data_IF_760611431771
#
_entry.id   IF_760611431771
#
_cell.length_a   1.000
_cell.length_b   1.000
_cell.length_c   1.000
_cell.angle_alpha   90.00
_cell.angle_beta   90.00
_cell.angle_gamma   90.00
#
_symmetry.space_group_name_H-M   'P 1'
#
loop_
_entity.id
_entity.type
_entity.pdbx_description
1 polymer ?
#
# COMPACT_ATOMS: atom_id res chain seq x y z
N UNK A 1 -8.41 1.53 -1.76
CA UNK A 1 -6.90 1.33 -1.74
C UNK A 1 -6.46 3.17 -2.97
N UNK A 2 -6.42 3.45 -1.68
CA UNK A 2 -5.70 3.97 0.06
C UNK A 2 -6.29 5.30 -0.16
N UNK A 3 -7.63 5.15 0.96
CA UNK A 3 -8.21 6.64 1.29
C UNK A 3 -7.13 7.16 2.52
N UNK A 4 -7.69 8.21 3.16
CA UNK A 4 -7.16 8.80 4.03
C UNK A 4 -6.27 7.79 5.03
N UNK A 5 -5.08 8.58 5.66
CA UNK A 5 -4.38 7.44 6.79
C UNK A 5 -5.09 7.53 7.97
N UNK A 6 -5.98 6.57 8.54
CA UNK A 6 -6.66 5.84 9.81
C UNK A 6 -5.83 6.30 10.53
N UNK A 7 -5.80 5.76 12.03
CA UNK A 7 -5.35 5.77 13.06
C UNK A 7 -4.37 4.60 13.52
N UNK A 8 -5.03 3.38 12.68
CA UNK A 8 -4.06 2.24 12.55
C UNK A 8 -2.98 2.52 11.71
N UNK A 9 -3.13 3.27 10.85
CA UNK A 9 -1.83 3.58 9.24
C UNK A 9 -1.12 4.78 10.34
N UNK A 10 -1.24 5.54 11.01
CA UNK A 10 -0.32 6.10 11.70
C UNK A 10 0.20 5.26 13.20
N UNK A 11 -0.28 3.73 13.91
CA UNK A 11 0.09 3.72 14.54
C UNK A 11 0.97 2.62 14.14
N UNK A 12 0.98 2.43 12.36
CA UNK A 12 2.15 1.47 11.64
C UNK A 12 3.36 2.56 11.75
N UNK A 13 2.98 3.44 11.29
CA UNK A 13 3.93 4.39 10.82
C UNK A 13 4.83 4.23 12.19
N UNK A 14 4.30 4.57 13.40
CA UNK A 14 5.07 5.05 14.95
C UNK A 14 5.66 3.75 15.25
N UNK A 15 5.25 2.79 14.77
CA UNK A 15 5.73 1.42 15.03
C UNK A 15 7.11 0.97 14.50
N UNK A 16 6.97 1.53 13.33
CA UNK A 16 8.24 1.45 12.28
C UNK A 16 9.60 2.58 12.65
N UNK A 17 8.94 3.82 13.21
CA UNK A 17 9.99 4.64 13.25
C UNK A 17 10.19 4.80 14.35
N UNK A 18 9.78 3.89 15.85
CA UNK A 18 10.24 3.76 16.84
C UNK A 18 11.16 2.87 16.91
N UNK A 19 11.27 1.28 15.89
CA UNK A 19 12.10 0.37 15.78
C UNK A 19 12.96 1.13 14.80
N UNK A 20 13.31 1.98 14.02
CA UNK A 20 14.17 3.12 13.19
C UNK A 20 15.05 3.62 13.99
N UNK A 21 14.50 4.21 14.88
CA UNK A 21 14.92 5.65 15.98
C UNK A 21 15.99 4.50 17.07
N UNK A 22 15.57 3.31 17.12
CA UNK A 22 16.13 2.59 18.34
C UNK A 22 17.25 1.99 17.65
N UNK A 23 16.91 1.30 16.65
CA UNK A 23 18.03 0.49 16.13
C UNK A 23 19.18 1.55 15.47
N UNK A 24 18.99 2.76 14.87
CA UNK A 24 20.13 4.16 14.71
C UNK A 24 20.46 4.36 16.02
N UNK A 25 19.72 4.65 17.09
CA UNK A 25 20.48 5.28 17.96
C UNK A 25 21.54 3.89 18.40
N UNK A 26 21.02 2.58 18.54
CA UNK A 26 21.82 1.56 19.42
C UNK A 26 23.03 1.39 18.40
N UNK A 27 22.91 1.03 16.72
CA UNK A 27 24.08 1.05 16.30
C UNK A 27 24.76 2.16 15.81
N UNK A 28 24.44 3.67 16.33
CA UNK A 28 25.28 4.77 16.48
C UNK A 28 26.21 4.48 17.58
N UNK A 29 25.29 3.94 19.04
CA UNK A 29 26.49 3.97 20.21
C UNK A 29 27.47 2.82 20.12
N UNK A 30 27.43 1.85 19.36
CA UNK A 30 28.25 0.89 19.03
C UNK A 30 29.31 1.18 17.72
N UNK A 31 28.54 2.51 17.32
CA UNK A 31 29.74 3.07 16.08
C UNK A 31 30.92 3.97 16.71
N UNK A 32 30.19 4.81 17.73
CA UNK A 32 31.06 5.96 18.24
C UNK A 32 31.70 5.32 19.33
N UNK A 33 31.22 4.59 20.18
CA UNK A 33 31.95 3.80 21.30
C UNK A 33 31.65 2.71 21.83
N UNK A 34 32.36 1.69 20.88
CA UNK A 34 31.98 0.07 21.13
C UNK A 34 32.20 -0.01 22.28
N UNK A 35 33.31 0.26 23.07
CA UNK A 35 33.70 -0.49 24.32
C UNK A 35 32.35 0.36 25.34
N UNK A 36 32.20 1.58 25.20
CA UNK A 36 31.47 1.71 26.49
C UNK A 36 29.93 0.75 26.09
N UNK A 37 29.50 0.69 24.99
CA UNK A 37 28.71 -0.26 24.46
C UNK A 37 28.12 -1.63 24.84
N UNK A 38 29.56 -2.01 24.84
CA UNK A 38 29.63 -3.76 25.89
C UNK A 38 30.04 -3.67 26.74
N UNK A 39 30.67 -2.59 27.69
CA UNK A 39 30.14 -2.36 28.97
C UNK A 39 28.55 -2.26 29.52
N UNK A 40 28.07 -1.49 28.91
CA UNK A 40 26.81 -1.38 29.11
C UNK A 40 25.91 -1.77 28.98
N UNK A 41 26.42 -2.78 28.35
CA UNK A 41 24.74 -4.42 28.09
C UNK A 41 25.81 -5.56 29.27
N UNK A 42 24.97 -5.73 30.16
CA UNK A 42 25.07 -6.27 31.81
C UNK A 42 25.53 -8.17 30.93
N UNK A 43 25.13 -8.44 29.94
CA UNK A 43 24.87 -9.54 29.12
C UNK A 43 26.18 -9.45 28.43
N UNK A 44 26.41 -9.22 27.38
CA UNK A 44 27.44 -8.87 26.42
C UNK A 44 28.63 -9.27 26.67
N UNK A 45 29.21 -8.60 28.54
CA UNK A 45 30.15 -9.04 28.66
C UNK A 45 30.81 -10.11 29.20
N UNK A 46 29.71 -11.13 29.13
CA UNK A 46 29.73 -12.38 29.34
C UNK A 46 29.87 -13.63 28.22
N UNK A 47 30.10 -12.54 26.58
CA UNK A 47 30.00 -13.80 25.62
C UNK A 47 31.69 -13.28 25.59
N UNK A 48 32.43 -13.03 26.08
CA UNK A 48 34.01 -12.90 25.82
C UNK A 48 34.61 -12.01 25.55
N UNK A 49 35.96 -11.61 24.97
CA UNK A 49 36.50 -10.30 24.90
C UNK A 49 36.32 -9.51 23.76
N UNK A 50 36.33 -8.28 24.56
CA UNK A 50 35.50 -7.07 23.48
C UNK A 50 36.47 -7.00 22.00
N UNK A 51 35.61 -6.79 20.97
CA UNK A 51 35.94 -6.78 19.49
C UNK A 51 35.70 -5.39 19.12
N UNK A 52 36.30 -4.49 19.04
CA UNK A 52 36.23 -3.06 18.65
C UNK A 52 35.61 -2.80 17.33
N UNK A 53 36.62 -3.55 16.07
CA UNK A 53 36.12 -4.01 14.97
C UNK A 53 34.60 -4.58 14.50
N UNK A 54 34.34 -5.51 15.16
CA UNK A 54 32.85 -6.43 15.25
C UNK A 54 32.23 -5.47 15.56
N UNK A 55 32.02 -4.99 16.48
CA UNK A 55 30.94 -4.53 17.52
C UNK A 55 30.30 -3.02 16.35
N UNK A 56 31.60 -2.81 15.27
CA UNK A 56 31.48 -1.63 14.60
C UNK A 56 30.56 -1.87 13.26
N UNK A 57 31.18 -3.43 13.22
CA UNK A 57 30.04 -4.02 12.33
C UNK A 57 28.40 -4.61 12.30
N UNK A 58 28.37 -4.50 13.44
CA UNK A 58 27.08 -5.09 14.20
C UNK A 58 26.76 -3.67 14.04
N UNK A 59 27.40 -2.62 14.51
CA UNK A 59 26.58 -1.26 14.78
C UNK A 59 26.08 -0.95 13.33
N UNK A 60 26.61 -0.99 11.80
CA UNK A 60 26.53 -0.51 10.68
C UNK A 60 24.97 -1.42 10.14
N UNK A 61 25.14 -2.61 11.04
CA UNK A 61 23.58 -3.61 10.69
C UNK A 61 22.47 -2.89 11.13
N UNK A 62 23.06 -2.84 12.30
CA UNK A 62 21.63 -1.73 13.13
C UNK A 62 21.58 -0.46 12.44
N UNK A 63 22.38 0.03 12.00
CA UNK A 63 22.16 1.47 11.48
C UNK A 63 21.54 1.15 10.24
N UNK A 64 22.22 0.53 9.27
CA UNK A 64 21.39 0.41 8.30
C UNK A 64 19.60 -0.31 8.02
N UNK A 65 19.61 -1.35 9.05
CA UNK A 65 18.07 -1.52 9.12
C UNK A 65 17.51 -0.74 9.71
N UNK A 66 17.56 0.23 10.78
CA UNK A 66 17.03 1.24 10.96
C UNK A 66 16.45 2.47 10.04
N UNK A 67 17.70 2.81 9.35
CA UNK A 67 17.51 3.75 7.82
C UNK A 67 16.46 3.14 6.96
N UNK A 68 16.45 1.74 6.54
CA UNK A 68 15.29 1.37 6.09
C UNK A 68 14.00 1.37 6.00
N UNK A 69 14.01 0.85 7.69
CA UNK A 69 12.80 1.07 8.19
C UNK A 69 12.52 2.48 8.53
N UNK A 70 13.59 3.76 8.43
CA UNK A 70 13.08 5.55 8.93
C UNK A 70 12.48 5.31 6.97
N UNK A 71 12.83 5.22 6.40
CA UNK A 71 11.92 4.99 4.45
C UNK A 71 10.59 4.33 4.44
N UNK A 72 10.64 3.54 5.10
CA UNK A 72 9.25 2.49 5.34
C UNK A 72 8.03 3.53 5.72
N UNK A 73 9.13 4.10 7.27
CA UNK A 73 8.05 4.68 7.92
C UNK A 73 6.85 5.58 7.38
N UNK A 74 8.31 6.63 6.29
CA UNK A 74 7.54 7.66 5.84
C UNK A 74 6.16 7.09 5.07
N UNK A 75 6.22 6.19 4.35
CA UNK A 75 4.83 5.76 3.48
C UNK A 75 4.82 4.31 3.54
N UNK A 76 4.39 3.28 4.81
CA UNK A 76 4.10 2.08 4.91
C UNK A 76 3.49 1.10 4.14
N UNK A 77 2.15 1.62 3.62
CA UNK A 77 1.26 1.15 2.36
C UNK A 77 2.04 1.14 1.50
N UNK A 78 3.44 2.16 0.76
CA UNK A 78 3.89 1.85 -0.50
C UNK A 78 4.95 1.40 -0.03
N UNK A 79 5.61 1.48 0.61
CA UNK A 79 7.19 0.93 1.39
C UNK A 79 7.26 -0.10 2.27
N UNK A 80 6.08 -0.84 2.59
CA UNK A 80 6.10 -1.96 3.37
C UNK A 80 7.48 -3.21 2.85
N UNK A 81 7.28 -3.51 1.83
CA UNK A 81 8.55 -4.44 0.98
C UNK A 81 9.88 -3.97 2.11
N UNK A 82 10.40 -2.33 2.19
CA UNK A 82 11.31 -1.93 2.27
C UNK A 82 11.27 -2.54 4.05
N UNK A 83 10.39 -2.22 4.95
CA UNK A 83 9.64 -2.20 6.41
C UNK A 83 10.46 -4.15 6.44
N UNK A 84 9.95 -4.82 5.59
CA UNK A 84 10.59 -6.03 5.59
C UNK A 84 11.90 -6.69 5.43
N UNK A 85 12.84 -5.54 4.39
CA UNK A 85 14.25 -5.72 4.43
C UNK A 85 14.60 -5.11 5.41
N UNK A 86 14.56 -4.30 6.19
CA UNK A 86 14.57 -3.24 7.23
C UNK A 86 14.86 -4.14 8.40
N UNK A 87 13.53 -4.92 8.36
CA UNK A 87 13.37 -6.11 9.40
C UNK A 87 14.20 -7.24 9.41
N UNK A 88 14.73 -7.86 8.55
CA UNK A 88 15.16 -8.96 8.25
C UNK A 88 16.31 -9.27 9.04
N UNK A 89 17.50 -8.48 9.17
CA UNK A 89 18.53 -8.22 9.96
C UNK A 89 18.30 -8.73 11.32
N UNK A 90 17.32 -7.48 11.97
CA UNK A 90 16.70 -7.45 13.36
C UNK A 90 16.42 -8.90 13.68
N UNK A 91 15.21 -9.34 12.82
CA UNK A 91 14.98 -10.45 12.89
C UNK A 91 15.56 -11.92 13.18
N UNK A 92 16.95 -12.30 12.16
CA UNK A 92 17.31 -13.28 12.40
C UNK A 92 18.07 -13.25 12.95
N UNK A 93 18.96 -11.70 13.40
CA UNK A 93 19.81 -12.28 15.11
C UNK A 93 18.66 -11.70 16.16
N UNK A 94 17.77 -11.38 16.44
CA UNK A 94 16.90 -12.27 17.42
C UNK A 94 16.24 -13.75 17.74
N UNK A 95 16.04 -13.92 16.42
CA UNK A 95 16.11 -15.88 16.30
C UNK A 95 17.57 -16.26 16.78
N UNK A 96 18.95 -15.77 16.52
CA UNK A 96 19.50 -16.37 16.80
C UNK A 96 19.81 -16.39 18.46
N UNK A 97 19.44 -15.45 19.15
CA UNK A 97 19.46 -15.57 20.43
C UNK A 97 18.43 -16.12 21.24
N UNK A 98 17.40 -16.72 20.42
CA UNK A 98 16.16 -17.75 20.53
C UNK A 98 17.08 -19.23 20.86
N UNK A 99 17.51 -19.19 19.42
CA UNK A 99 18.32 -20.55 19.26
C UNK A 99 19.34 -20.72 20.26
N UNK A 100 20.03 -20.11 21.01
CA UNK A 100 21.32 -19.51 22.53
C UNK A 100 20.45 -20.53 23.51
N UNK A 101 19.32 -19.95 23.99
CA UNK A 101 18.37 -20.32 24.73
C UNK A 101 18.28 -21.88 24.61
N UNK A 102 17.47 -22.02 23.19
CA UNK A 102 17.11 -23.19 22.96
C UNK A 102 18.21 -24.58 23.35
N UNK A 103 19.42 -24.13 22.66
CA UNK A 103 20.95 -25.16 22.79
C UNK A 103 21.28 -24.97 23.54
N UNK A 104 20.67 -24.00 25.22
CA UNK A 104 21.20 -24.02 26.55
C UNK A 104 22.87 -23.30 26.76
N UNK A 105 23.21 -22.69 25.53
CA UNK A 105 24.20 -21.97 25.26
C UNK A 105 24.53 -20.44 25.88
N UNK A 106 23.14 -19.78 26.36
CA UNK A 106 22.71 -18.78 26.91
C UNK A 106 21.70 -19.35 28.53
N UNK A 107 21.74 -18.99 29.55
CA UNK A 107 20.68 -19.45 30.34
C UNK A 107 19.56 -18.29 30.33
N UNK A 108 18.44 -18.71 30.65
CA UNK A 108 17.46 -17.91 30.60
C UNK A 108 17.05 -16.76 31.31
N UNK A 109 17.76 -16.07 31.94
CA UNK A 109 17.84 -14.75 32.72
C UNK A 109 18.56 -13.97 31.84
N UNK A 110 19.48 -14.02 30.90
CA UNK A 110 20.16 -13.38 30.13
C UNK A 110 19.48 -13.37 29.00
N UNK A 111 18.29 -13.84 28.57
CA UNK A 111 17.27 -13.76 27.55
C UNK A 111 16.37 -12.34 27.70
N UNK A 112 15.91 -13.14 29.02
CA UNK A 112 15.09 -11.68 29.65
C UNK A 112 15.44 -10.17 29.38
N UNK A 113 17.04 -10.32 29.58
CA UNK A 113 17.74 -9.33 29.85
C UNK A 113 18.49 -8.23 28.53
N UNK A 114 18.41 -9.36 27.77
CA UNK A 114 18.51 -8.94 25.98
C UNK A 114 17.73 -8.89 25.15
N UNK A 115 16.42 -9.53 25.98
CA UNK A 115 15.17 -9.34 24.73
C UNK A 115 14.73 -7.79 24.18
N UNK A 116 14.18 -6.80 25.06
CA UNK A 116 14.29 -5.83 24.86
C UNK A 116 15.00 -4.74 23.50
N UNK A 117 16.71 -5.08 23.62
CA UNK A 117 17.19 -5.10 22.69
C UNK A 117 17.37 -5.56 21.35
N UNK A 118 17.11 -7.00 21.59
CA UNK A 118 17.22 -7.75 20.16
C UNK A 118 16.07 -8.55 19.90
N UNK A 119 14.81 -8.21 20.58
CA UNK A 119 13.59 -9.02 19.91
C UNK A 119 12.76 -7.68 20.03
N UNK A 120 12.74 -6.48 21.08
CA UNK A 120 12.22 -5.67 20.84
C UNK A 120 11.97 -4.80 19.25
N UNK A 121 12.98 -4.41 18.36
CA UNK A 121 13.02 -4.23 17.02
C UNK A 121 12.08 -5.02 16.22
N UNK A 122 12.57 -6.19 16.15
CA UNK A 122 11.66 -7.13 14.87
C UNK A 122 10.37 -7.20 15.78
N UNK A 123 10.45 -7.14 16.89
CA UNK A 123 8.85 -7.36 17.09
C UNK A 123 7.85 -5.84 16.66
N UNK A 124 7.94 -4.51 16.79
CA UNK A 124 7.37 -3.56 16.18
C UNK A 124 7.15 -3.48 14.89
N UNK A 125 8.61 -4.31 13.66
CA UNK A 125 8.59 -4.50 12.79
C UNK A 125 7.33 -5.41 12.28
N UNK A 126 7.38 -6.55 13.25
CA UNK A 126 6.10 -7.75 12.58
C UNK A 126 4.57 -6.91 12.59
N UNK A 127 4.41 -6.79 13.96
CA UNK A 127 3.68 -6.23 14.25
C UNK A 127 2.67 -4.73 13.28
N UNK A 128 3.92 -4.36 13.22
CA UNK A 128 3.28 -3.06 12.15
C UNK A 128 3.11 -4.18 10.78
N UNK A 129 4.02 -4.87 10.50
CA UNK A 129 3.35 -5.61 8.91
C UNK A 129 2.20 -6.24 9.06
N UNK A 130 1.79 -7.05 10.32
CA UNK A 130 0.60 -7.73 10.55
C UNK A 130 -0.43 -7.17 10.34
N UNK A 131 -0.33 -5.74 11.00
CA UNK A 131 -1.56 -4.73 10.63
C UNK A 131 -2.13 -4.51 9.55
N UNK A 132 -0.84 -4.47 8.75
CA UNK A 132 -1.09 -4.03 7.69
C UNK A 132 -1.41 -5.18 6.60
N UNK A 133 -1.23 -6.26 6.72
CA UNK A 133 -1.28 -7.45 6.39
C UNK A 133 -3.09 -7.70 6.32
N UNK A 134 -3.19 -7.53 7.57
CA UNK A 134 -4.54 -8.15 8.10
C UNK A 134 -5.58 -7.40 7.73
N UNK A 135 -5.36 -5.98 7.24
CA UNK A 135 -5.97 -4.78 6.66
C UNK A 135 -5.94 -5.07 5.25
N UNK A 136 -5.60 -5.32 4.58
CA UNK A 136 -5.39 -5.33 3.05
C UNK A 136 -5.00 -4.16 2.50
N UNK A 137 -4.15 -3.38 3.45
CA UNK A 137 -3.85 -1.61 3.23
C UNK A 137 -2.29 -2.02 2.27
N UNK A 138 -2.11 -2.79 2.04
CA UNK A 138 -0.45 -2.78 1.22
C UNK A 138 -0.83 -2.33 -0.36
N UNK A 139 -0.05 -2.19 -1.06
CA UNK A 139 0.19 -1.32 -2.36
C UNK A 139 0.30 -2.82 -2.97
N UNK A 140 -0.02 -3.43 -4.09
CA UNK A 140 -0.06 -4.73 -4.48
C UNK A 140 1.23 -4.78 -5.27
N UNK A 141 1.95 -4.46 -5.53
CA UNK A 141 3.11 -4.43 -6.14
C UNK A 141 4.12 -5.30 -4.98
N UNK A 142 4.73 -6.28 -5.31
CA UNK A 142 5.92 -7.28 -4.61
C UNK A 142 5.17 -8.80 -4.11
N UNK A 143 3.34 -8.36 -4.17
CA UNK A 143 2.68 -9.79 -4.18
C UNK A 143 3.50 -10.43 -5.40
N UNK A 144 3.29 -11.94 -5.41
CA UNK A 144 3.52 -12.71 -6.18
C UNK A 144 2.25 -12.73 -6.95
N UNK A 145 2.77 -12.54 -8.40
CA UNK A 145 1.62 -12.38 -9.69
C UNK A 145 0.68 -13.43 -9.56
N UNK A 146 0.49 -14.43 -8.99
CA UNK A 146 -0.36 -15.42 -9.06
C UNK A 146 -1.12 -15.58 -7.80
N UNK A 147 -0.40 -14.60 -6.82
CA UNK A 147 -1.62 -14.69 -5.65
C UNK A 147 -2.05 -13.38 -5.81
N UNK A 148 -1.56 -12.20 -6.41
CA UNK A 148 -2.27 -11.06 -6.68
C UNK A 148 -3.30 -11.46 -7.72
N UNK A 149 -3.09 -12.38 -8.75
CA UNK A 149 -4.39 -12.62 -9.63
C UNK A 149 -5.77 -12.91 -9.07
N UNK A 150 -5.40 -14.11 -8.14
CA UNK A 150 -6.21 -14.51 -7.65
C UNK A 150 -6.97 -13.54 -6.84
N UNK A 151 -6.54 -12.89 -5.79
CA UNK A 151 -7.50 -11.90 -4.94
C UNK A 151 -7.70 -11.22 -6.12
N UNK A 152 -7.27 -10.59 -7.15
CA UNK A 152 -7.76 -9.07 -8.19
C UNK A 152 -9.04 -9.89 -8.74
N UNK A 153 -9.33 -11.43 -8.83
CA UNK A 153 -10.23 -11.94 -9.74
C UNK A 153 -11.56 -12.03 -8.89
N UNK A 154 -11.22 -12.67 -7.71
CA UNK A 154 -12.02 -12.43 -6.00
C UNK A 154 -12.57 -11.01 -6.39
N UNK A 155 -11.88 -10.14 -5.78
CA UNK A 155 -12.51 -8.57 -5.87
C UNK A 155 -13.59 -8.40 -6.90
N UNK A 156 -12.94 -8.80 -8.14
CA UNK A 156 -13.81 -7.95 -9.45
C UNK A 156 -15.02 -9.18 -9.38
N UNK A 157 -14.83 -10.35 -8.91
CA UNK A 157 -16.20 -11.64 -8.96
C UNK A 157 -16.13 -11.78 -10.46
N UNK A 158 -14.94 -12.25 -10.82
CA UNK A 158 -14.57 -13.17 -12.22
C UNK A 158 -14.68 -11.96 -13.31
N UNK A 159 -14.34 -10.80 -13.06
CA UNK A 159 -15.03 -9.81 -13.85
C UNK A 159 -13.26 -9.42 -15.13
N UNK A 160 -12.40 -9.99 -14.51
CA UNK A 160 -10.87 -9.83 -14.92
C UNK A 160 -10.49 -10.53 -15.93
N UNK A 161 -11.00 -11.02 -17.25
CA UNK A 161 -10.13 -12.11 -17.48
C UNK A 161 -8.72 -11.96 -18.54
N UNK A 162 -8.55 -10.33 -18.48
CA UNK A 162 -6.61 -10.60 -18.77
C UNK A 162 -6.02 -11.05 -17.71
N UNK A 163 -6.25 -11.02 -16.35
CA UNK A 163 -5.33 -11.58 -15.19
C UNK A 163 -4.27 -12.35 -15.95
N UNK A 164 -4.91 -13.35 -16.71
CA UNK A 164 -3.92 -14.89 -16.47
C UNK A 164 -2.98 -14.34 -17.88
N UNK A 165 -3.26 -13.37 -19.09
CA UNK A 165 -2.65 -12.53 -19.70
C UNK A 165 -1.12 -12.21 -19.15
N UNK A 166 -1.49 -11.26 -18.37
CA UNK A 166 -0.76 -10.33 -17.58
C UNK A 166 0.04 -10.89 -16.80
N UNK A 167 -0.22 -12.03 -16.32
CA UNK A 167 0.92 -13.04 -15.13
C UNK A 167 2.06 -13.63 -16.15
N UNK A 168 1.25 -14.31 -17.68
CA UNK A 168 1.73 -14.75 -18.34
C UNK A 168 3.05 -14.08 -19.46
N UNK A 169 2.93 -12.53 -19.61
CA UNK A 169 3.44 -11.61 -20.12
C UNK A 169 5.01 -11.76 -19.64
N UNK A 170 5.78 -11.97 -20.30
CA UNK A 170 7.25 -11.49 -20.31
C UNK A 170 7.45 -9.74 -19.56
N UNK A 171 8.90 -9.84 -19.22
CA UNK A 171 9.46 -8.45 -18.54
C UNK A 171 8.67 -7.39 -17.53
N UNK A 172 8.20 -8.47 -16.77
CA UNK A 172 7.35 -8.34 -15.43
C UNK A 172 6.31 -7.06 -15.32
N UNK A 173 5.25 -7.67 -16.44
CA UNK A 173 4.26 -7.23 -16.61
C UNK A 173 3.41 -7.14 -15.69
N UNK A 174 2.95 -8.28 -14.92
CA UNK A 174 2.24 -7.95 -13.99
C UNK A 174 2.53 -6.97 -12.59
N UNK A 175 3.82 -7.06 -12.41
CA UNK A 175 4.69 -5.95 -11.19
C UNK A 175 4.33 -4.54 -11.98
N UNK A 176 4.47 -4.05 -12.85
CA UNK A 176 4.65 -3.28 -13.69
C UNK A 176 2.77 -2.56 -13.23
N UNK A 177 2.34 -3.46 -13.75
CA UNK A 177 0.49 -3.46 -13.03
C UNK A 177 0.41 -3.35 -11.96
N UNK A 178 0.86 -3.71 -11.18
CA UNK A 178 0.49 -3.56 -9.95
C UNK A 178 1.00 -2.42 -9.05
N UNK A 179 2.59 -2.17 -9.76
CA UNK A 179 3.09 -0.30 -9.46
C UNK A 179 1.82 0.40 -9.59
N UNK A 180 0.57 0.67 -11.01
CA UNK A 180 -0.19 1.55 -11.56
C UNK A 180 -1.34 1.10 -11.01
N UNK A 181 -1.19 0.03 -10.25
CA UNK A 181 -3.03 0.06 -9.86
C UNK A 181 -3.47 1.11 -8.44
N UNK A 182 -2.49 1.60 -7.24
CA UNK A 182 -2.77 2.25 -6.23
C UNK A 182 -2.95 4.17 -7.47
N UNK A 183 -1.95 4.08 -8.52
CA UNK A 183 -2.91 5.84 -9.05
C UNK A 183 -4.08 5.75 -9.28
N UNK A 184 -4.95 4.47 -9.55
CA UNK A 184 -6.19 4.59 -10.39
C UNK A 184 -7.09 4.69 -9.18
N UNK A 185 -6.32 4.84 -8.01
CA UNK A 185 -7.72 4.81 -6.84
C UNK A 185 -7.04 5.71 -5.40
N UNK A 186 -6.43 6.64 -6.37
CA UNK A 186 -5.83 8.06 -5.17
C UNK A 186 -6.48 9.46 -5.37
N UNK A 187 -6.88 9.23 -3.66
CA UNK A 187 -7.79 10.13 -3.01
C UNK A 187 -7.54 10.46 -2.05
N UNK A 188 -7.07 11.92 -1.72
CA UNK A 188 -6.90 12.50 -0.57
C UNK A 188 -7.72 13.69 -0.06
N UNK A 189 -7.78 14.71 -1.15
CA UNK A 189 -8.75 15.61 -0.70
C UNK A 189 -10.50 15.91 -1.12
N UNK A 190 -10.56 14.80 -2.05
CA UNK A 190 -11.79 14.98 -3.02
C UNK A 190 -12.59 14.02 -2.04
N UNK A 191 -14.19 14.65 -2.18
CA UNK A 191 -14.90 14.11 -1.53
C UNK A 191 -15.49 12.71 -1.66
N UNK A 192 -16.17 11.65 -1.39
CA UNK A 192 -16.36 10.46 -1.73
C UNK A 192 -17.18 10.36 -2.89
N UNK A 193 -18.06 11.12 -2.97
CA UNK A 193 -19.69 10.78 -3.68
C UNK A 193 -19.05 11.30 -5.17
N UNK A 194 -18.18 12.82 -5.22
CA UNK A 194 -17.62 13.32 -7.08
C UNK A 194 -16.56 12.35 -7.03
N UNK A 195 -15.96 11.84 -5.80
CA UNK A 195 -14.82 11.04 -6.80
C UNK A 195 -14.91 10.21 -7.57
N UNK A 196 -16.20 9.33 -6.68
CA UNK A 196 -16.54 8.00 -6.97
C UNK A 196 -17.50 8.27 -8.29
N UNK A 197 -18.21 9.02 -8.44
CA UNK A 197 -18.81 9.92 -9.64
C UNK A 197 -17.93 9.86 -10.89
N UNK A 198 -16.99 10.64 -10.88
CA UNK A 198 -15.81 10.94 -12.06
C UNK A 198 -15.61 9.65 -12.35
N UNK A 199 -15.60 8.38 -11.47
CA UNK A 199 -14.61 7.43 -11.61
C UNK A 199 -15.58 6.31 -12.69
N UNK A 200 -16.61 6.22 -11.79
CA UNK A 200 -17.79 5.89 -12.70
C UNK A 200 -18.10 6.00 -14.10
N UNK A 201 -18.03 7.23 -14.58
CA UNK A 201 -18.72 8.39 -15.46
C UNK A 201 -17.43 7.88 -16.68
N UNK A 202 -16.46 7.86 -16.24
CA UNK A 202 -15.19 7.62 -16.78
C UNK A 202 -15.09 6.05 -17.24
N UNK A 203 -15.45 5.18 -16.49
CA UNK A 203 -16.09 4.26 -16.95
C UNK A 203 -17.08 4.05 -18.17
N UNK A 204 -18.14 4.15 -17.79
CA UNK A 204 -19.23 4.23 -18.40
C UNK A 204 -19.15 4.53 -20.15
N UNK A 205 -18.60 5.57 -19.92
CA UNK A 205 -18.10 6.48 -21.42
C UNK A 205 -17.14 5.35 -21.93
N UNK A 206 -15.87 4.57 -21.06
CA UNK A 206 -15.33 3.86 -21.93
C UNK A 206 -16.19 2.67 -22.19
N UNK A 207 -17.28 2.23 -22.09
CA UNK A 207 -18.24 1.22 -22.98
C UNK A 207 -18.05 -0.24 -21.70
N UNK A 208 -17.97 -0.10 -20.59
CA UNK A 208 -17.47 -1.83 -19.71
C UNK A 208 -18.41 -1.25 -18.62
N UNK A 209 -19.24 -2.52 -18.46
CA UNK A 209 -20.31 -2.04 -17.49
C UNK A 209 -19.77 -3.07 -16.44
N UNK A 210 -18.75 -4.21 -16.43
CA UNK A 210 -18.36 -4.84 -15.38
C UNK A 210 -17.03 -3.68 -14.70
N UNK A 211 -16.48 -2.82 -15.67
CA UNK A 211 -15.64 -1.74 -15.04
C UNK A 211 -16.36 -1.54 -14.19
N UNK A 212 -17.38 -0.80 -14.59
CA UNK A 212 -18.76 0.40 -13.82
C UNK A 212 -19.20 -0.52 -12.57
N UNK A 213 -19.30 -1.48 -12.39
CA UNK A 213 -19.80 -2.35 -11.63
C UNK A 213 -18.35 -2.62 -10.45
N UNK A 214 -17.52 -2.68 -10.57
CA UNK A 214 -16.42 -2.58 -10.01
C UNK A 214 -16.02 -1.38 -8.80
N UNK A 215 -16.05 -0.22 -10.06
CA UNK A 215 -16.31 1.40 -10.05
C UNK A 215 -17.00 1.43 -8.11
N UNK A 216 -18.56 1.10 -8.67
CA UNK A 216 -19.58 1.37 -8.01
C UNK A 216 -19.24 0.79 -6.55
N UNK A 217 -18.72 -0.73 -6.45
CA UNK A 217 -18.49 -1.44 -5.29
C UNK A 217 -17.62 -0.58 -4.68
N UNK A 218 -16.54 0.18 -5.19
CA UNK A 218 -15.83 0.63 -4.73
C UNK A 218 -16.56 1.74 -4.15
N UNK A 219 -17.04 2.47 -4.56
CA UNK A 219 -18.42 3.48 -4.12
C UNK A 219 -19.03 3.16 -3.13
N UNK A 220 -19.62 1.89 -2.72
CA UNK A 220 -20.02 1.67 -1.70
C UNK A 220 -18.74 1.23 -0.32
N UNK A 221 -18.16 0.83 -0.94
CA UNK A 221 -17.31 0.14 0.22
C UNK A 221 -16.59 1.72 0.70
N UNK A 222 -16.26 2.64 0.21
CA UNK A 222 -16.26 4.16 0.57
C UNK A 222 -16.92 5.28 1.17
N UNK A 223 -18.69 4.70 1.59
CA UNK A 223 -19.58 4.73 2.18
C UNK A 223 -20.28 5.38 1.25
N UNK A 224 -20.40 5.64 -0.55
CA UNK A 224 -21.34 6.78 -1.06
C UNK A 224 -22.64 5.48 -1.01
N UNK A 225 -23.43 6.19 -0.85
CA UNK A 225 -25.42 5.88 -0.25
C UNK A 225 -26.00 5.29 -1.58
N UNK A 226 -26.01 3.80 -1.66
CA UNK A 226 -26.62 2.84 -2.64
C UNK A 226 -27.36 3.57 -3.98
N UNK A 227 -28.54 4.64 -3.13
CA UNK A 227 -28.66 5.02 -4.42
C UNK A 227 -28.63 6.15 -5.33
N UNK A 228 -27.93 7.12 -4.76
CA UNK A 228 -26.75 7.70 -5.50
C UNK A 228 -25.87 6.73 -6.26
N UNK A 229 -25.20 5.71 -6.06
CA UNK A 229 -24.76 4.87 -7.28
C UNK A 229 -25.02 4.20 -8.08
N UNK A 230 -26.54 3.64 -7.55
CA UNK A 230 -27.07 3.33 -8.77
C UNK A 230 -27.67 4.27 -9.57
N UNK A 231 -28.22 5.18 -8.93
CA UNK A 231 -28.67 6.85 -10.36
C UNK A 231 -26.77 7.51 -10.93
N UNK A 232 -26.12 7.07 -10.16
CA UNK A 232 -24.85 6.88 -11.46
C UNK A 232 -24.88 6.33 -12.35
N UNK A 233 -25.00 4.73 -12.19
CA UNK A 233 -25.28 3.79 -12.75
C UNK A 233 -25.96 3.62 -13.86
N UNK A 234 -26.94 4.32 -13.99
CA UNK A 234 -28.18 4.84 -14.57
C UNK A 234 -27.93 5.85 -15.75
N UNK A 235 -26.10 6.62 -15.84
CA UNK A 235 -26.67 7.84 -16.65
C UNK A 235 -27.64 8.82 -15.71
N UNK A 236 -27.97 8.82 -14.77
CA UNK A 236 -28.81 9.82 -13.90
C UNK A 236 -28.51 10.20 -12.71
N UNK A 237 -26.93 11.16 -12.89
CA UNK A 237 -26.34 11.58 -11.54
C UNK A 237 -27.54 12.54 -10.93
N UNK A 238 -27.49 12.66 -9.25
CA UNK A 238 -28.36 13.78 -8.50
C UNK A 238 -27.53 14.69 -8.72
N UNK A 239 -28.14 16.31 -8.38
CA UNK A 239 -27.63 17.54 -8.60
C UNK A 239 -25.84 17.51 -8.01
N UNK A 240 -25.85 16.87 -6.93
CA UNK A 240 -24.58 16.86 -6.26
C UNK A 240 -24.62 14.97 -6.49
N UNK A 241 -23.62 14.57 -7.24
CA UNK A 241 -22.18 14.84 -7.90
C UNK A 241 -22.74 14.72 -9.18
N UNK A 242 -23.27 15.52 -9.83
CA UNK A 242 -23.95 15.32 -11.51
C UNK A 242 -22.08 16.20 -12.04
N UNK A 243 -22.06 17.02 -11.87
CA UNK A 243 -20.21 17.46 -12.58
C UNK A 243 -19.27 16.74 -12.58
N UNK A 244 -19.11 15.94 -11.29
CA UNK A 244 -17.71 15.12 -11.48
C UNK A 244 -17.96 13.91 -11.87
N UNK A 245 -19.41 13.57 -12.17
CA UNK A 245 -20.01 12.25 -13.36
C UNK A 245 -19.38 13.44 -15.22
N UNK A 246 -20.06 14.07 -14.79
CA UNK A 246 -20.04 14.60 -16.44
C UNK A 246 -18.25 14.72 -16.66
N UNK A 247 -17.39 15.35 -15.90
CA UNK A 247 -16.36 15.29 -16.31
C UNK A 247 -15.74 14.63 -16.04
N UNK A 248 -15.65 13.22 -15.54
CA UNK A 248 -15.63 12.29 -15.47
C UNK A 248 -15.58 11.58 -16.72
N UNK A 249 -16.88 11.55 -17.40
CA UNK A 249 -17.03 11.09 -18.36
C UNK A 249 -16.39 11.73 -19.47
N UNK A 250 -16.10 12.94 -19.67
CA UNK A 250 -15.76 13.91 -21.14
C UNK A 250 -13.89 13.19 -20.97
N UNK A 251 -13.41 13.52 -19.65
CA UNK A 251 -12.59 12.75 -19.73
C UNK A 251 -12.13 11.40 -20.06
N UNK A 252 -13.07 10.65 -19.81
CA UNK A 252 -13.12 8.98 -20.47
C UNK A 252 -13.11 8.39 -21.95
N UNK A 253 -13.87 9.93 -22.52
CA UNK A 253 -14.37 9.50 -24.09
C UNK A 253 -13.29 10.63 -24.92
N UNK A 254 -12.66 11.45 -23.85
CA UNK A 254 -11.28 12.49 -24.94
C UNK A 254 -11.89 13.57 -25.15
N UNK A 255 -13.35 13.78 -24.69
CA UNK A 255 -14.26 15.03 -24.96
C UNK A 255 -13.56 16.65 -24.67
N UNK A 256 -13.69 17.32 -25.66
CA UNK A 256 -13.28 18.80 -25.37
C UNK A 256 -13.66 19.36 -23.83
N UNK A 257 -15.05 19.07 -23.97
CA UNK A 257 -15.93 19.50 -22.70
C UNK A 257 -15.33 19.36 -21.02
N UNK A 258 -14.58 18.23 -21.01
CA UNK A 258 -13.45 17.98 -19.97
C UNK A 258 -12.98 18.87 -19.33
N UNK A 259 -12.38 20.44 -20.04
CA UNK A 259 -11.71 21.49 -19.99
C UNK A 259 -12.72 22.12 -19.22
N UNK A 260 -13.88 22.26 -19.70
CA UNK A 260 -14.91 23.47 -18.90
C UNK A 260 -15.47 22.91 -18.01
N UNK A 261 -15.63 21.18 -17.79
CA UNK A 261 -16.08 20.44 -16.45
C UNK A 261 -14.79 20.80 -15.53
N UNK A 262 -13.92 20.50 -16.10
CA UNK A 262 -12.75 21.08 -15.08
C UNK A 262 -12.46 22.02 -14.14
N UNK A 263 -12.36 23.36 -15.49
CA UNK A 263 -13.14 24.50 -14.24
C UNK A 263 -13.80 24.57 -13.71
N UNK A 264 -15.16 24.06 -13.63
CA UNK A 264 -15.99 24.33 -12.72
C UNK A 264 -15.59 23.28 -11.27
N UNK A 265 -15.21 21.95 -11.50
CA UNK A 265 -15.17 21.35 -10.35
C UNK A 265 -13.80 22.39 -9.63
N UNK A 266 -12.76 22.91 -10.18
CA UNK A 266 -11.69 23.36 -9.63
C UNK A 266 -12.23 24.65 -8.90
N UNK A 267 -13.49 25.36 -8.94
CA UNK A 267 -13.89 26.59 -8.00
C UNK A 267 -14.58 26.18 -7.00
N UNK A 268 -15.74 24.93 -7.19
CA UNK A 268 -16.28 24.08 -6.35
C UNK A 268 -15.18 23.49 -5.32
N UNK A 269 -14.32 23.21 -5.54
CA UNK A 269 -13.86 21.85 -5.11
C UNK A 269 -11.78 22.54 -4.84
N UNK A 270 -11.37 22.85 -5.30
CA UNK A 270 -9.96 23.42 -5.62
C UNK A 270 -9.04 22.81 -6.75
N UNK A 271 -8.36 23.20 -6.52
CA UNK A 271 -7.20 22.41 -7.76
C UNK A 271 -6.49 21.41 -7.75
N UNK A 272 -6.63 20.58 -5.91
CA UNK A 272 -6.09 19.15 -5.45
C UNK A 272 -7.01 18.26 -5.99
N UNK A 273 -8.85 18.43 -5.77
CA UNK A 273 -9.60 17.77 -5.86
C UNK A 273 -9.92 17.41 -7.05
N UNK A 274 -9.66 18.75 -8.30
CA UNK A 274 -9.37 18.47 -9.81
C UNK A 274 -8.78 17.27 -10.26
N UNK A 275 -7.44 17.89 -9.88
CA UNK A 275 -6.60 16.82 -10.33
C UNK A 275 -6.49 15.30 -9.65
N UNK A 276 -7.05 14.86 -8.68
CA UNK A 276 -7.79 13.27 -7.91
C UNK A 276 -8.59 12.81 -9.01
N UNK A 277 -9.47 13.68 -9.18
CA UNK A 277 -10.38 13.65 -10.62
C UNK A 277 -10.13 12.87 -11.62
N UNK A 278 -9.32 14.14 -12.39
CA UNK A 278 -8.58 14.19 -13.83
C UNK A 278 -8.33 12.66 -13.70
N UNK A 279 -6.85 12.58 -12.59
CA UNK A 279 -6.06 11.13 -12.47
C UNK A 279 -7.02 10.21 -12.33
N UNK A 280 -8.36 10.10 -11.30
CA UNK A 280 -8.84 8.23 -11.42
C UNK A 280 -9.74 8.36 -13.02
N UNK A 281 -9.92 9.48 -13.35
CA UNK A 281 -11.22 9.17 -14.54
C UNK A 281 -9.64 9.03 -15.79
N UNK A 282 -8.44 9.09 -15.84
CA UNK A 282 -7.31 8.84 -16.81
C UNK A 282 -7.26 7.87 -16.76
N UNK A 283 -6.91 7.19 -15.66
CA UNK A 283 -6.34 5.78 -15.22
C UNK A 283 -7.15 4.68 -15.35
N UNK A 284 -8.53 4.78 -14.61
CA UNK A 284 -9.67 3.90 -14.51
C UNK A 284 -9.87 3.45 -16.13
N UNK A 285 -9.79 4.09 -16.97
CA UNK A 285 -9.69 4.07 -18.49
C UNK A 285 -9.15 3.06 -19.05
N UNK A 286 -7.56 2.49 -18.28
CA UNK A 286 -6.89 1.80 -18.77
C UNK A 286 -7.73 0.07 -18.48
N UNK A 287 -8.46 -0.31 -17.69
CA UNK A 287 -8.61 -1.69 -17.42
C UNK A 287 -9.68 -1.70 -18.37
N UNK A 288 -10.95 -1.29 -18.94
CA UNK A 288 -11.57 -1.09 -19.95
C UNK A 288 -10.76 -1.09 -21.80
N UNK A 289 -10.04 -0.70 -21.43
CA UNK A 289 -9.07 -0.50 -22.83
C UNK A 289 -8.06 -1.60 -22.85
N UNK A 290 -7.54 -2.43 -21.63
CA UNK A 290 -6.76 -3.33 -22.16
C UNK A 290 -7.71 -4.65 -21.75
N UNK A 291 -8.85 -4.50 -21.88
CA UNK A 291 -9.35 -5.85 -22.01
C UNK A 291 -10.24 -5.66 -23.53
N UNK A 292 -10.20 -4.68 -23.92
CA UNK A 292 -10.68 -4.23 -25.17
C UNK A 292 -9.25 -4.30 -26.17
N UNK A 293 -8.76 -3.85 -26.05
CA UNK A 293 -7.36 -4.25 -26.82
C UNK A 293 -7.12 -6.17 -26.82
N UNK A 294 -6.88 -6.92 -25.68
CA UNK A 294 -7.22 -8.26 -25.58
C UNK A 294 -8.06 -8.93 -25.82
N UNK A 295 -9.19 -7.88 -26.85
CA UNK A 295 -10.30 -9.15 -27.73
C UNK A 295 -11.34 -9.17 -26.59
N UNK A 296 -11.25 -8.98 -25.35
CA UNK A 296 -12.51 -9.37 -23.80
C UNK A 296 -13.44 -8.49 -24.19
N UNK A 297 -13.92 -7.97 -25.10
CA UNK A 297 -14.86 -6.79 -25.48
C UNK A 297 -16.09 -7.36 -25.23
N UNK A 298 -16.43 -8.79 -25.39
CA UNK A 298 -17.84 -9.39 -25.24
C UNK A 298 -18.39 -9.51 -23.79
N UNK A 299 -16.99 -9.94 -22.77
CA UNK A 299 -17.47 -9.62 -21.67
C UNK A 299 -18.15 -8.64 -21.43
N UNK A 300 -17.58 -6.88 -21.87
CA UNK A 300 -17.94 -5.91 -21.24
C UNK A 300 -19.33 -5.54 -21.37
N UNK A 301 -20.02 -6.67 -22.26
CA UNK A 301 -21.86 -6.48 -22.95
C UNK A 301 -22.37 -7.41 -21.81
N UNK A 302 -23.81 -6.60 -21.40
CA UNK A 302 -24.54 -7.45 -21.44
C UNK A 302 -25.19 -7.24 -19.67
N UNK A 303 -24.40 -6.56 -18.61
CA UNK A 303 -24.97 -6.43 -17.22
C UNK A 303 -25.63 -5.74 -16.84
N UNK A 304 -26.52 -5.97 -16.03
CA UNK A 304 -27.62 -5.69 -14.90
C UNK A 304 -26.46 -4.35 -14.30
N UNK A 305 -26.85 -3.07 -14.75
CA UNK A 305 -25.89 -1.57 -13.74
C UNK A 305 -26.76 -1.68 -12.75
N UNK A 306 -26.65 -2.42 -11.49
CA UNK A 306 -27.16 -2.12 -10.31
C UNK A 306 -26.38 -2.68 -9.64
N UNK A 307 -26.35 -2.17 -8.14
CA UNK A 307 -25.82 -3.01 -7.17
C UNK A 307 -26.25 -2.85 -5.69
#
# INVERSE_FOLDING_TARGET
MLGKFDALDRLVQLLLLAAAVGAIANGGFMLVDPLAWYVFIPTVITTGPPNAHFIRDIGLAYVGSGLILLYAAGHPILRWRAAVVGGLWLTLHGLLHIYEVIAGICGPATFWADAPGVLGHPLLVIVALTILFARQRLAPAGIPARLFAQAADKATGGNSPYLPDLVAAPGHAAEKFQHFMPVTAHRQAAPAEAFHAARIGATLAADCGPCALIAARGALGDGVARAIVNRLLASDPPADPSEAFAFGAAVGSHDPAADAHGAQIEMLYGRTVRFEMALTAATVTAYPALKRGLGFATSCALHKLEV
#
